data_IF_697792409771
#
_entry.id   IF_697792409771
#
_cell.length_a   1.000
_cell.length_b   1.000
_cell.length_c   1.000
_cell.angle_alpha   90.00
_cell.angle_beta   90.00
_cell.angle_gamma   90.00
#
_symmetry.space_group_name_H-M   'P 1'
#
loop_
_entity.id
_entity.type
_entity.pdbx_description
1 polymer ?
#
# COMPACT_ATOMS: atom_id res chain seq x y z
N UNK A 1 25.69 23.23 -71.62
CA UNK A 1 25.08 22.25 -70.88
C UNK A 1 25.91 22.18 -69.61
N UNK A 2 24.78 22.53 -68.27
CA UNK A 2 24.91 22.45 -67.06
C UNK A 2 24.44 21.13 -66.76
N UNK A 3 25.14 19.95 -65.91
CA UNK A 3 24.11 18.66 -65.83
C UNK A 3 24.04 18.75 -64.11
N UNK A 4 23.06 19.46 -64.00
CA UNK A 4 22.33 19.60 -62.27
C UNK A 4 22.57 18.31 -61.74
N UNK A 5 23.58 17.64 -60.55
CA UNK A 5 23.60 16.85 -60.11
C UNK A 5 22.17 16.50 -58.93
N UNK A 6 21.07 16.36 -58.63
CA UNK A 6 20.27 15.78 -57.50
C UNK A 6 21.08 14.85 -56.52
N UNK A 7 21.32 15.70 -55.41
CA UNK A 7 22.08 14.64 -54.27
C UNK A 7 20.22 14.01 -53.93
N UNK A 8 19.81 12.94 -53.65
CA UNK A 8 18.76 11.59 -52.86
C UNK A 8 19.39 11.90 -51.48
N UNK A 9 18.70 12.30 -50.87
CA UNK A 9 18.57 12.31 -49.34
C UNK A 9 17.69 10.61 -49.14
N UNK A 10 18.65 10.01 -48.99
CA UNK A 10 17.83 8.73 -48.14
C UNK A 10 18.27 8.71 -46.56
N UNK A 11 16.57 9.46 -45.94
CA UNK A 11 16.61 8.93 -44.56
C UNK A 11 16.33 7.83 -44.14
N UNK A 12 17.45 7.12 -43.87
CA UNK A 12 17.37 5.63 -43.25
C UNK A 12 16.31 5.58 -41.55
N UNK A 13 15.34 5.62 -41.64
CA UNK A 13 14.60 5.79 -40.13
C UNK A 13 14.69 4.54 -40.28
N UNK A 14 15.45 4.39 -38.73
CA UNK A 14 15.87 2.94 -37.92
C UNK A 14 14.64 2.81 -36.70
N UNK A 15 13.74 2.04 -36.96
CA UNK A 15 12.43 1.71 -36.12
C UNK A 15 13.27 1.01 -35.27
N UNK A 16 13.75 1.39 -34.41
CA UNK A 16 14.10 1.11 -32.09
C UNK A 16 12.56 0.36 -32.28
N UNK A 17 12.83 -0.96 -32.32
CA UNK A 17 11.42 -1.84 -31.44
C UNK A 17 10.95 -1.43 -29.90
N UNK A 18 10.23 -0.57 -29.71
CA UNK A 18 9.62 0.00 -28.69
C UNK A 18 9.46 -1.48 -28.05
N UNK A 19 10.24 -2.26 -27.22
CA UNK A 19 9.82 -3.16 -26.17
C UNK A 19 8.89 -2.70 -24.58
N UNK A 20 7.61 -3.32 -25.44
CA UNK A 20 6.09 -2.82 -24.65
C UNK A 20 6.33 -3.79 -23.05
N UNK A 21 6.89 -3.48 -22.44
CA UNK A 21 7.10 -3.93 -21.23
C UNK A 21 5.37 -3.43 -20.53
N UNK A 22 5.56 -4.60 -20.09
CA UNK A 22 4.52 -5.53 -19.18
C UNK A 22 4.30 -6.04 -18.18
N UNK A 23 4.48 -5.97 -16.75
CA UNK A 23 4.38 -6.41 -15.55
C UNK A 23 3.16 -7.39 -15.51
N UNK A 24 3.20 -8.75 -15.11
CA UNK A 24 2.43 -10.00 -15.06
C UNK A 24 1.30 -9.90 -13.80
N UNK A 25 0.65 -10.12 -14.22
CA UNK A 25 -0.63 -9.94 -13.00
C UNK A 25 -1.25 -11.12 -12.87
N UNK A 26 -1.03 -11.90 -11.57
CA UNK A 26 -1.56 -13.27 -11.21
C UNK A 26 -2.09 -12.80 -10.08
N UNK A 27 -3.75 -14.10 -10.01
CA UNK A 27 -4.63 -14.17 -9.38
C UNK A 27 -4.35 -15.16 -8.37
N UNK A 28 -3.94 -14.86 -7.05
CA UNK A 28 -3.67 -15.91 -6.18
C UNK A 28 -4.81 -16.20 -5.13
N UNK A 29 -4.79 -17.52 -4.34
CA UNK A 29 -5.83 -17.61 -3.78
C UNK A 29 -5.28 -18.19 -2.21
N UNK A 30 -5.26 -17.70 -1.35
CA UNK A 30 -4.52 -17.87 0.32
C UNK A 30 -5.16 -18.47 1.16
N UNK A 31 -5.32 -19.45 1.76
CA UNK A 31 -6.18 -19.53 3.00
C UNK A 31 -5.32 -19.40 4.28
N UNK A 32 -6.40 -18.70 5.03
CA UNK A 32 -6.19 -18.19 6.38
C UNK A 32 -6.32 -19.40 7.10
N UNK A 33 -5.53 -19.64 8.03
CA UNK A 33 -5.58 -20.93 9.24
C UNK A 33 -6.55 -19.90 10.28
N UNK A 34 -6.31 -18.65 10.39
CA UNK A 34 -6.82 -17.71 11.40
C UNK A 34 -8.19 -17.83 12.00
N UNK A 35 -8.38 -17.70 10.42
CA UNK A 35 -10.59 -17.31 9.80
C UNK A 35 -10.60 -18.57 9.32
N UNK A 36 -10.36 -19.48 8.69
CA UNK A 36 -10.70 -21.06 8.35
C UNK A 36 -11.56 -20.55 6.82
N UNK A 37 -10.67 -19.58 5.95
CA UNK A 37 -11.14 -19.86 4.51
C UNK A 37 -10.31 -18.91 3.80
N UNK A 38 -10.73 -19.49 2.69
CA UNK A 38 -9.72 -18.70 1.27
C UNK A 38 -9.87 -17.20 1.41
N UNK A 39 -8.59 -16.60 0.82
CA UNK A 39 -8.59 -14.99 0.54
C UNK A 39 -8.13 -14.68 -0.66
N UNK A 40 -8.45 -14.12 -1.59
CA UNK A 40 -7.81 -13.75 -2.91
C UNK A 40 -7.14 -12.96 -2.67
N UNK A 41 -5.83 -12.94 -3.50
CA UNK A 41 -5.26 -11.62 -3.41
C UNK A 41 -4.77 -11.16 -5.22
N UNK A 42 -4.42 -9.93 -5.78
CA UNK A 42 -3.24 -9.97 -6.82
C UNK A 42 -2.13 -9.65 -6.71
N UNK A 43 -0.99 -10.22 -7.48
CA UNK A 43 0.15 -9.96 -7.41
C UNK A 43 0.81 -9.81 -8.60
N UNK A 44 1.05 -8.36 -8.71
CA UNK A 44 1.89 -7.86 -9.86
C UNK A 44 3.52 -8.15 -9.71
N UNK A 45 3.66 -8.37 -10.84
CA UNK A 45 4.93 -8.81 -11.02
C UNK A 45 5.77 -7.82 -11.93
N UNK A 46 6.90 -7.17 -12.27
CA UNK A 46 7.15 -6.46 -13.04
C UNK A 46 7.81 -7.33 -13.87
N UNK A 47 8.10 -6.47 -15.48
CA UNK A 47 8.78 -7.78 -16.23
C UNK A 47 10.19 -7.85 -16.37
N UNK A 48 11.23 -7.46 -15.32
CA UNK A 48 12.05 -7.75 -15.16
C UNK A 48 12.05 -9.30 -13.60
N UNK A 49 10.94 -9.43 -13.53
CA UNK A 49 10.83 -10.80 -12.58
C UNK A 49 11.57 -11.92 -12.93
N UNK A 50 12.13 -12.61 -12.15
CA UNK A 50 13.00 -13.81 -12.24
C UNK A 50 13.17 -14.83 -11.12
N UNK A 51 13.05 -16.01 -10.92
CA UNK A 51 13.55 -16.79 -9.98
C UNK A 51 14.82 -16.59 -9.55
N UNK A 52 15.70 -15.93 -10.50
CA UNK A 52 17.47 -16.04 -9.69
C UNK A 52 17.53 -15.05 -9.40
N UNK A 53 16.45 -13.78 -9.29
CA UNK A 53 16.62 -12.41 -8.45
C UNK A 53 15.77 -12.17 -7.40
N UNK A 54 15.93 -11.69 -5.93
CA UNK A 54 14.92 -11.44 -5.26
C UNK A 54 14.21 -9.90 -5.45
N UNK A 55 13.17 -9.16 -5.35
CA UNK A 55 12.51 -8.41 -5.66
C UNK A 55 11.65 -7.57 -3.84
N UNK A 56 12.20 -6.15 -3.97
CA UNK A 56 11.12 -5.77 -2.64
C UNK A 56 10.22 -6.30 -3.16
N UNK A 57 9.13 -5.69 -2.05
CA UNK A 57 7.45 -6.41 -2.27
C UNK A 57 6.56 -5.28 -1.69
N UNK A 58 5.81 -4.45 -2.38
CA UNK A 58 4.83 -3.49 -1.65
C UNK A 58 3.22 -4.12 -1.14
N UNK A 59 3.12 -4.51 -0.36
CA UNK A 59 1.39 -4.46 0.20
C UNK A 59 0.55 -3.76 -0.26
N UNK A 60 -0.29 -3.42 -1.22
CA UNK A 60 -1.19 -2.41 -1.37
C UNK A 60 -2.43 -2.82 -0.80
N UNK A 61 -2.84 -2.41 0.08
CA UNK A 61 -4.63 -2.27 0.78
C UNK A 61 -5.46 -1.43 0.20
N UNK A 62 -6.46 -2.13 -0.30
CA UNK A 62 -8.01 -1.50 -0.28
C UNK A 62 -8.78 -1.07 0.60
N UNK A 63 -9.89 0.43 0.52
CA UNK A 63 -10.19 1.20 1.29
C UNK A 63 -12.14 -0.03 1.77
N UNK A 64 -12.97 0.38 1.83
CA UNK A 64 -13.66 -0.13 2.74
C UNK A 64 -14.80 -0.59 1.56
N UNK A 65 -15.35 -1.60 1.20
CA UNK A 65 -16.33 -1.76 0.45
C UNK A 65 -15.36 -2.58 -0.99
N UNK A 66 -14.28 -2.17 -0.53
CA UNK A 66 -13.42 -2.70 -1.82
C UNK A 66 -12.92 -4.27 -1.65
N UNK A 67 -12.50 -4.48 -2.46
CA UNK A 67 -11.49 -6.00 -2.80
C UNK A 67 -10.01 -5.99 -3.20
N UNK A 68 -9.42 -7.01 -3.42
CA UNK A 68 -8.13 -7.46 -4.00
C UNK A 68 -8.25 -6.72 -5.57
N UNK A 69 -8.81 -6.64 -6.11
CA UNK A 69 -8.80 -6.26 -7.76
C UNK A 69 -8.65 -4.51 -8.03
N UNK A 70 -9.34 -4.09 -6.65
CA UNK A 70 -8.99 -2.53 -7.07
C UNK A 70 -8.11 -1.42 -7.55
N UNK A 71 -6.81 -2.21 -7.24
CA UNK A 71 -6.17 -1.53 -7.54
C UNK A 71 -5.29 -1.20 -8.83
N UNK A 72 -5.84 -2.32 -9.58
CA UNK A 72 -5.80 -2.81 -11.08
C UNK A 72 -6.69 -2.60 -11.91
N UNK A 73 -8.20 -2.04 -11.43
CA UNK A 73 -9.18 -1.88 -11.96
C UNK A 73 -9.87 -0.46 -11.76
N UNK A 74 -9.54 0.30 -10.51
CA UNK A 74 -10.21 1.24 -10.16
C UNK A 74 -9.54 2.55 -10.25
N UNK A 75 -7.87 2.54 -10.08
CA UNK A 75 -7.23 3.60 -11.06
C UNK A 75 -7.36 4.54 -12.22
N UNK A 76 -7.75 5.76 -12.42
CA UNK A 76 -7.76 6.24 -13.95
C UNK A 76 -7.46 6.10 -14.78
N UNK A 77 -6.08 5.78 -14.84
CA UNK A 77 -5.01 4.79 -15.79
C UNK A 77 -4.93 3.05 -14.86
N UNK A 78 -5.68 2.28 -15.62
CA UNK A 78 -5.77 1.18 -15.46
C UNK A 78 -4.47 0.23 -15.34
N UNK A 79 -3.67 1.17 -15.99
CA UNK A 79 -2.02 0.55 -15.66
C UNK A 79 -1.21 0.87 -14.81
N UNK A 80 -1.82 1.91 -13.92
CA UNK A 80 -0.74 2.23 -12.85
C UNK A 80 0.24 1.61 -11.98
N UNK A 81 -0.67 0.99 -11.51
CA UNK A 81 0.20 -0.36 -10.54
C UNK A 81 1.37 -0.97 -11.40
N UNK A 82 1.01 -1.45 -12.44
CA UNK A 82 1.67 -2.49 -13.45
C UNK A 82 2.85 -1.68 -13.81
N UNK A 83 2.30 -0.56 -14.36
CA UNK A 83 3.78 0.25 -14.54
C UNK A 83 4.85 0.62 -13.62
N UNK A 84 4.32 1.33 -12.62
CA UNK A 84 5.30 1.58 -11.49
C UNK A 84 5.59 0.20 -10.86
N UNK A 85 4.99 -0.79 -11.10
CA UNK A 85 5.94 -2.09 -10.11
C UNK A 85 7.25 -2.23 -11.61
N UNK A 86 7.15 -2.08 -12.43
CA UNK A 86 7.87 -2.09 -13.80
C UNK A 86 8.85 -1.33 -14.10
N UNK A 87 9.16 0.28 -13.71
CA UNK A 87 9.74 0.89 -13.61
C UNK A 87 10.47 1.00 -12.45
N UNK A 88 9.85 0.66 -10.75
CA UNK A 88 10.36 0.86 -9.89
C UNK A 88 10.99 -0.84 -9.21
N UNK A 89 10.72 -1.64 -9.89
CA UNK A 89 11.49 -3.04 -9.93
C UNK A 89 10.86 -3.53 -8.81
N UNK A 90 9.76 -3.84 -8.64
CA UNK A 90 9.27 -4.28 -7.24
C UNK A 90 7.63 -4.97 -7.45
N UNK A 91 7.92 -6.45 -6.87
CA UNK A 91 6.31 -6.86 -6.79
C UNK A 91 5.21 -6.11 -6.11
N UNK A 92 4.34 -6.41 -6.37
CA UNK A 92 3.68 -5.69 -5.79
C UNK A 92 1.92 -6.73 -5.00
N UNK A 93 1.68 -6.84 -3.92
CA UNK A 93 0.66 -7.67 -3.52
C UNK A 93 -0.63 -6.98 -3.12
N UNK A 94 -1.62 -7.19 -4.09
CA UNK A 94 -2.86 -6.60 -3.39
C UNK A 94 -4.14 -7.63 -2.19
N UNK A 95 -3.70 -7.91 -1.33
CA UNK A 95 -5.12 -8.84 -0.93
C UNK A 95 -6.15 -8.09 -0.77
N UNK A 96 -7.12 -9.18 -0.67
CA UNK A 96 -8.56 -8.88 -0.08
C UNK A 96 -8.71 -8.84 1.52
N UNK A 97 -8.83 -7.57 1.97
CA UNK A 97 -8.71 -6.94 3.50
C UNK A 97 -10.28 -7.25 3.90
N UNK A 98 -11.16 -7.95 3.47
CA UNK A 98 -12.66 -7.75 3.70
C UNK A 98 -13.49 -6.57 3.82
N UNK A 99 -14.78 -6.51 3.04
CA UNK A 99 -15.19 -5.24 3.22
C UNK A 99 -15.22 -4.08 4.21
N UNK A 100 -15.35 -4.45 5.25
CA UNK A 100 -15.35 -3.68 6.28
C UNK A 100 -13.88 -4.03 7.57
N UNK A 101 -13.16 -4.96 7.72
CA UNK A 101 -12.27 -5.42 8.24
C UNK A 101 -11.36 -3.83 9.29
N UNK A 102 -10.62 -3.15 8.72
CA UNK A 102 -10.14 -1.76 9.20
C UNK A 102 -8.93 -3.13 9.50
N UNK A 103 -8.62 -4.06 9.24
CA UNK A 103 -7.30 -5.09 9.16
C UNK A 103 -6.60 -4.87 10.43
N UNK A 104 -7.82 -5.50 11.26
CA UNK A 104 -7.84 -5.56 12.88
C UNK A 104 -8.00 -7.31 12.96
N UNK A 105 -7.60 -7.34 13.87
CA UNK A 105 -8.09 -8.54 14.40
C UNK A 105 -9.32 -8.41 15.35
N UNK A 106 -10.46 -8.71 14.87
CA UNK A 106 -11.60 -8.20 15.66
C UNK A 106 -11.61 -8.78 17.14
N UNK A 107 -11.52 -8.25 18.28
CA UNK A 107 -11.52 -9.05 19.49
C UNK A 107 -13.11 -9.88 19.43
N UNK A 108 -13.99 -9.22 18.83
CA UNK A 108 -15.78 -9.51 19.48
C UNK A 108 -16.02 -10.87 17.69
N UNK A 109 -15.13 -11.14 16.65
CA UNK A 109 -15.70 -11.83 15.43
C UNK A 109 -14.46 -12.32 15.09
N UNK A 110 -14.20 -13.54 15.15
CA UNK A 110 -13.17 -14.47 14.79
C UNK A 110 -12.87 -14.91 13.10
N UNK A 111 -13.99 -14.38 12.42
CA UNK A 111 -14.06 -14.29 11.17
C UNK A 111 -13.15 -13.11 10.14
N UNK A 112 -12.44 -12.79 11.45
CA UNK A 112 -12.31 -11.13 10.99
C UNK A 112 -11.22 -10.92 11.84
N UNK A 113 -9.78 -11.65 10.91
CA UNK A 113 -8.78 -11.80 12.07
C UNK A 113 -7.47 -11.12 10.76
N UNK A 114 -7.78 -9.96 10.58
CA UNK A 114 -6.93 -9.90 9.48
C UNK A 114 -5.44 -8.90 9.78
N UNK A 115 -5.09 -8.89 10.42
CA UNK A 115 -4.18 -8.21 11.15
C UNK A 115 -2.93 -9.69 11.49
N UNK A 116 -3.37 -11.19 11.90
CA UNK A 116 -2.93 -11.81 11.98
C UNK A 116 -2.62 -12.65 10.36
N UNK A 117 -4.01 -12.35 9.55
CA UNK A 117 -3.45 -12.67 8.21
C UNK A 117 -3.01 -12.50 7.30
N UNK A 118 -2.70 -10.60 7.05
CA UNK A 118 -1.81 -10.19 6.86
C UNK A 118 -0.76 -10.08 6.92
N UNK A 119 0.01 -9.48 8.03
CA UNK A 119 1.30 -9.60 9.01
C UNK A 119 2.01 -11.07 9.08
N UNK A 120 1.48 -11.99 9.11
CA UNK A 120 1.95 -13.10 9.10
C UNK A 120 1.48 -14.40 8.01
N UNK A 121 0.45 -14.68 7.61
CA UNK A 121 0.02 -15.76 6.79
C UNK A 121 0.12 -15.89 5.38
N UNK A 122 -0.18 -14.11 5.06
CA UNK A 122 -0.46 -13.93 3.69
C UNK A 122 1.62 -13.25 3.28
N UNK A 123 2.04 -13.08 4.02
CA UNK A 123 3.78 -12.89 4.06
C UNK A 123 4.61 -13.65 4.16
N UNK A 124 3.91 -15.00 4.88
CA UNK A 124 4.41 -16.55 4.28
C UNK A 124 4.24 -16.78 3.46
N UNK A 125 3.10 -16.89 2.86
CA UNK A 125 2.64 -17.46 1.88
C UNK A 125 2.98 -16.69 0.28
N UNK A 126 3.25 -15.52 0.17
CA UNK A 126 4.11 -14.27 -0.40
C UNK A 126 5.76 -15.11 -1.00
N UNK A 127 6.56 -14.84 0.28
CA UNK A 127 7.68 -15.04 0.30
C UNK A 127 8.33 -16.55 -0.15
N UNK A 128 7.32 -17.61 0.28
CA UNK A 128 7.35 -18.84 -0.08
C UNK A 128 7.01 -18.71 -1.61
N UNK A 129 6.18 -18.51 -2.27
CA UNK A 129 5.85 -18.67 -3.35
C UNK A 129 6.29 -18.08 -4.82
N UNK A 130 6.75 -16.76 -4.45
CA UNK A 130 7.34 -15.48 -5.06
C UNK A 130 9.04 -15.45 -4.73
N UNK A 131 9.65 -15.16 -5.76
CA UNK A 131 10.50 -14.60 -5.63
C UNK A 131 11.20 -13.48 -4.64
N UNK A 132 11.02 -13.15 -3.50
CA UNK A 132 10.83 -11.94 -2.83
C UNK A 132 12.07 -11.73 -2.03
N UNK A 133 12.52 -10.55 -1.30
CA UNK A 133 13.32 -10.23 -0.48
C UNK A 133 12.43 -10.30 1.43
N UNK A 134 12.95 -11.79 1.53
CA UNK A 134 11.93 -11.81 2.82
C UNK A 134 12.25 -11.14 4.23
N UNK A 135 12.49 -10.34 4.62
CA UNK A 135 13.43 -9.40 5.74
C UNK A 135 12.80 -8.38 5.43
N UNK A 136 12.41 -7.48 6.67
CA UNK A 136 11.63 -6.14 6.72
C UNK A 136 12.24 -5.16 5.78
N UNK A 137 13.39 -5.37 5.29
CA UNK A 137 14.40 -4.10 4.71
C UNK A 137 13.45 -4.26 2.99
N UNK A 138 13.03 -5.29 2.57
CA UNK A 138 12.41 -5.19 1.37
C UNK A 138 11.36 -5.76 1.41
N UNK A 139 10.85 -5.05 2.42
CA UNK A 139 9.08 -5.05 2.83
C UNK A 139 8.54 -3.79 3.06
N UNK A 140 7.95 -3.12 2.38
CA UNK A 140 6.57 -2.11 2.72
C UNK A 140 5.18 -2.58 2.78
N UNK A 141 4.42 -1.52 3.03
CA UNK A 141 2.64 -1.30 3.29
C UNK A 141 1.79 -0.52 3.28
N UNK A 142 1.18 -0.25 2.26
CA UNK A 142 0.75 1.11 2.37
C UNK A 142 -0.79 0.67 1.53
N UNK A 143 -2.00 1.65 1.60
CA UNK A 143 -2.94 1.65 1.13
C UNK A 143 -4.11 2.82 1.34
N UNK A 144 -5.45 2.93 0.67
CA UNK A 144 -6.14 3.67 0.68
C UNK A 144 -7.10 4.09 1.46
N UNK A 145 -7.90 4.99 2.48
CA UNK A 145 -8.81 4.82 3.04
C UNK A 145 -8.77 4.01 4.34
N UNK A 146 -9.46 2.76 5.00
CA UNK A 146 -9.51 1.95 5.79
C UNK A 146 -8.23 1.03 5.28
N UNK A 147 -7.82 0.73 4.06
CA UNK A 147 -6.20 0.22 3.78
C UNK A 147 -5.30 1.14 4.46
N UNK A 148 -4.90 2.80 4.15
CA UNK A 148 -4.25 3.53 4.59
C UNK A 148 -4.15 3.64 6.36
N UNK A 149 -5.49 3.25 7.01
CA UNK A 149 -5.74 3.06 8.17
C UNK A 149 -4.65 1.30 8.81
N UNK A 150 -4.80 0.56 7.84
CA UNK A 150 -4.28 -0.54 8.37
C UNK A 150 -2.89 -1.01 7.91
N UNK A 151 -2.36 0.10 6.64
CA UNK A 151 -1.21 -0.16 6.62
C UNK A 151 -0.20 0.22 7.49
N UNK A 152 -0.91 1.64 8.24
CA UNK A 152 0.05 1.94 9.24
C UNK A 152 -0.45 1.29 10.90
N UNK A 153 -1.19 0.95 10.50
CA UNK A 153 -1.48 -0.17 11.81
C UNK A 153 -0.81 -1.29 11.83
N UNK A 154 -0.68 -1.86 11.00
CA UNK A 154 0.31 -3.33 10.74
C UNK A 154 1.67 -3.08 11.13
N UNK A 155 2.25 -1.90 10.71
CA UNK A 155 3.68 -1.51 10.12
C UNK A 155 3.73 -1.13 11.61
N UNK A 156 2.67 -0.39 12.56
CA UNK A 156 3.29 0.33 14.05
C UNK A 156 3.46 -0.71 14.69
N UNK A 157 2.32 -1.89 14.63
CA UNK A 157 2.15 -3.16 15.28
C UNK A 157 3.94 -4.01 15.07
N UNK A 158 3.56 -3.99 13.90
CA UNK A 158 5.11 -5.31 12.85
C UNK A 158 6.13 -4.65 12.73
N UNK A 159 6.81 -3.85 13.17
CA UNK A 159 8.32 -3.49 13.00
C UNK A 159 9.02 -4.23 12.58
N UNK A 160 9.25 -5.35 13.21
CA UNK A 160 10.05 -6.41 12.34
C UNK A 160 9.68 -7.36 11.03
N UNK A 161 8.42 -7.40 10.54
CA UNK A 161 7.87 -7.70 9.56
C UNK A 161 8.11 -6.66 8.27
N UNK A 162 7.79 -5.17 8.69
CA UNK A 162 7.50 -4.27 7.87
C UNK A 162 8.65 -3.24 7.87
N UNK A 163 9.28 -2.45 7.05
CA UNK A 163 10.71 -1.37 7.22
C UNK A 163 10.17 -0.31 6.84
N UNK A 164 9.34 0.05 6.04
CA UNK A 164 8.19 1.29 5.49
C UNK A 164 6.88 1.33 5.17
N UNK A 165 6.14 2.20 5.65
CA UNK A 165 4.85 2.17 5.55
C UNK A 165 4.22 3.32 4.80
N UNK A 166 3.23 3.50 4.51
CA UNK A 166 2.06 4.62 4.27
C UNK A 166 0.85 4.43 4.29
N UNK A 167 0.14 5.64 4.26
CA UNK A 167 -1.38 5.75 4.17
C UNK A 167 -1.83 6.83 2.94
N UNK A 168 -2.55 6.66 2.24
CA UNK A 168 -3.50 7.93 1.46
C UNK A 168 -4.73 7.79 1.83
N UNK A 169 -5.23 8.95 2.29
CA UNK A 169 -6.28 9.54 2.71
C UNK A 169 -6.81 8.22 4.06
N UNK A 170 -6.10 7.61 5.13
CA UNK A 170 -6.26 6.50 5.93
C UNK A 170 -7.37 7.33 7.01
N UNK A 171 -8.31 6.21 7.79
CA UNK A 171 -9.13 6.44 9.09
C UNK A 171 -8.43 6.45 9.85
N UNK A 172 -6.88 7.41 10.22
CA UNK A 172 -5.65 7.23 11.24
C UNK A 172 -6.54 7.28 12.62
N UNK A 173 -7.72 8.06 12.77
CA UNK A 173 -8.48 8.08 14.17
C UNK A 173 -9.86 7.58 13.80
N UNK A 174 -10.57 6.84 14.90
CA UNK A 174 -11.53 6.34 14.06
C UNK A 174 -12.58 6.68 15.52
N UNK A 175 -12.29 7.26 16.32
CA UNK A 175 -13.21 7.44 17.66
C UNK A 175 -14.34 8.64 17.10
N UNK A 176 -13.80 9.54 15.63
CA UNK A 176 -14.59 10.53 15.20
C UNK A 176 -15.81 10.27 14.53
N UNK A 177 -15.98 8.55 14.11
CA UNK A 177 -16.58 8.15 13.13
C UNK A 177 -17.01 6.68 13.50
N UNK A 178 -18.22 6.98 14.50
CA UNK A 178 -18.51 5.48 16.06
C UNK A 178 -19.53 4.78 14.82
N UNK A 179 -19.94 5.02 13.81
CA UNK A 179 -21.20 4.46 13.32
C UNK A 179 -21.15 4.92 11.89
N UNK A 180 -19.70 4.84 11.35
CA UNK A 180 -19.21 4.87 10.43
C UNK A 180 -19.01 3.01 9.86
N UNK A 181 -19.13 3.44 8.05
CA UNK A 181 -18.35 1.76 8.00
C UNK A 181 -18.03 0.59 8.79
N UNK A 182 -19.13 -0.21 9.46
CA UNK A 182 -19.00 -0.67 10.36
C UNK A 182 -18.03 -1.06 11.33
N UNK A 183 -17.50 -0.34 11.95
CA UNK A 183 -16.10 -0.14 12.67
C UNK A 183 -16.87 -0.70 14.17
N UNK A 184 -17.73 -0.60 14.53
CA UNK A 184 -18.56 -1.14 15.72
C UNK A 184 -18.66 -2.61 15.65
N UNK A 185 -19.43 -3.52 14.24
CA UNK A 185 -18.99 -4.32 14.13
C UNK A 185 -17.86 -5.22 14.55
N UNK A 186 -16.82 -4.53 14.64
CA UNK A 186 -15.47 -5.26 14.83
C UNK A 186 -15.00 -4.52 16.20
N UNK A 187 -15.60 -3.99 16.53
CA UNK A 187 -14.79 -3.71 18.04
C UNK A 187 -15.78 -3.47 19.39
N UNK A 188 -17.05 -3.26 18.59
CA UNK A 188 -18.15 -3.06 19.55
C UNK A 188 -18.19 -1.66 19.52
N UNK A 189 -19.29 -1.22 20.33
CA UNK A 189 -20.11 0.04 19.93
C UNK A 189 -18.84 1.11 20.84
N UNK A 190 -19.03 2.11 20.50
CA UNK A 190 -17.57 3.04 20.91
C UNK A 190 -18.01 3.51 22.68
N UNK A 191 -19.38 3.69 22.98
CA UNK A 191 -19.75 4.28 23.80
C UNK A 191 -19.59 3.00 25.11
N UNK A 192 -19.90 1.66 24.55
CA UNK A 192 -19.33 0.79 25.26
C UNK A 192 -18.07 0.12 25.73
N UNK A 193 -17.37 0.76 24.20
CA UNK A 193 -16.15 -0.17 24.07
C UNK A 193 -14.64 1.07 23.93
N UNK A 194 -14.70 2.16 24.83
CA UNK A 194 -13.70 3.05 24.43
C UNK A 194 -12.16 2.78 24.31
N UNK A 195 -11.82 1.74 25.09
CA UNK A 195 -10.39 1.42 24.70
C UNK A 195 -9.82 0.29 23.64
N UNK A 196 -11.14 -0.29 23.07
CA UNK A 196 -11.15 -0.60 22.15
C UNK A 196 -10.76 -0.12 20.80
N UNK A 197 -11.37 1.40 20.90
CA UNK A 197 -11.38 2.29 19.75
C UNK A 197 -10.10 3.13 19.92
N UNK A 198 -9.40 3.07 20.98
CA UNK A 198 -8.34 3.77 21.34
C UNK A 198 -7.00 2.68 20.88
N UNK A 199 -6.99 1.55 21.50
CA UNK A 199 -6.15 0.46 20.98
C UNK A 199 -5.83 0.62 19.40
N UNK A 200 -7.13 0.54 19.19
CA UNK A 200 -7.32 0.40 16.89
C UNK A 200 -6.83 2.22 16.50
N UNK A 201 -7.30 2.63 17.09
CA UNK A 201 -6.80 4.01 16.38
C UNK A 201 -5.42 4.52 16.20
N UNK A 202 -4.50 4.68 15.03
CA UNK A 202 -3.16 4.57 14.10
C UNK A 202 -3.13 6.00 15.44
N UNK A 203 -3.81 7.27 15.40
CA UNK A 203 -2.87 8.13 16.21
C UNK A 203 -2.60 7.76 17.70
N UNK A 204 -2.74 6.63 18.23
CA UNK A 204 -2.91 6.22 19.49
C UNK A 204 -1.74 5.22 19.77
N UNK A 205 -1.17 4.94 18.42
CA UNK A 205 -0.18 3.70 18.64
C UNK A 205 1.17 4.14 18.21
N UNK A 206 1.23 6.02 18.37
CA UNK A 206 2.33 6.25 17.36
C UNK A 206 3.55 6.59 19.06
N UNK A 207 3.14 5.56 20.39
CA UNK A 207 4.06 5.45 21.36
C UNK A 207 4.93 4.02 21.50
N UNK A 208 4.44 3.15 20.11
CA UNK A 208 5.04 1.82 19.62
C UNK A 208 6.56 2.43 18.89
N UNK A 209 6.28 3.61 18.12
CA UNK A 209 7.61 3.96 17.50
C UNK A 209 9.03 4.32 17.87
N UNK A 210 9.82 4.18 17.45
CA UNK A 210 11.36 4.48 17.99
C UNK A 210 11.56 5.35 16.20
N UNK A 211 12.28 6.52 16.28
CA UNK A 211 13.17 7.12 15.20
C UNK A 211 13.97 6.63 14.51
N UNK A 212 13.80 6.69 13.21
CA UNK A 212 14.68 5.98 12.17
C UNK A 212 14.20 5.03 12.07
N UNK A 213 13.42 3.90 12.42
CA UNK A 213 13.68 2.65 12.95
C UNK A 213 11.94 2.39 11.45
N UNK A 214 11.32 2.64 11.25
CA UNK A 214 10.03 2.56 10.33
C UNK A 214 10.33 3.81 9.16
N UNK A 215 10.28 3.49 8.55
CA UNK A 215 9.99 4.48 7.03
C UNK A 215 8.93 5.30 6.83
N UNK A 216 8.44 6.05 7.03
CA UNK A 216 6.84 6.58 6.96
C UNK A 216 6.63 7.70 6.14
N UNK A 217 5.09 7.88 5.23
CA UNK A 217 4.82 8.25 4.66
C UNK A 217 3.24 8.45 4.65
N UNK A 218 3.14 9.44 4.84
CA UNK A 218 1.21 10.53 4.47
C UNK A 218 0.86 10.65 4.04
N UNK A 219 -0.13 10.65 2.78
CA UNK A 219 -0.86 11.68 2.29
C UNK A 219 -2.36 11.40 2.05
N UNK A 220 -2.77 12.89 2.24
CA UNK A 220 -4.45 12.98 2.17
C UNK A 220 -4.59 14.48 1.49
N UNK A 221 -5.81 14.21 0.73
CA UNK A 221 -6.26 15.52 -0.11
C UNK A 221 -6.62 16.63 1.01
N UNK A 222 -6.65 17.85 1.02
CA UNK A 222 -7.36 18.89 1.75
C UNK A 222 -9.13 19.19 1.41
N UNK A 223 -9.32 18.55 0.63
CA UNK A 223 -10.98 18.43 0.61
C UNK A 223 -11.23 17.10 0.94
N UNK A 224 -10.63 16.36 1.46
CA UNK A 224 -10.87 14.79 1.95
C UNK A 224 -11.75 14.86 3.71
N UNK A 225 -12.46 13.65 3.81
CA UNK A 225 -13.40 14.04 5.62
C UNK A 225 -12.31 13.53 6.45
N UNK A 226 -11.21 12.85 5.67
CA UNK A 226 -10.32 12.65 7.00
C UNK A 226 -8.90 13.30 7.14
N UNK A 227 -8.75 14.39 6.40
CA UNK A 227 -8.08 15.05 6.11
C UNK A 227 -7.72 16.01 7.83
N UNK A 228 -7.96 16.14 8.45
CA UNK A 228 -8.00 16.45 9.79
C UNK A 228 -7.14 15.31 10.66
N UNK A 229 -8.20 14.44 10.43
CA UNK A 229 -7.38 13.20 11.20
C UNK A 229 -5.50 12.70 10.94
N UNK A 230 -5.61 13.18 10.28
CA UNK A 230 -4.19 13.06 9.09
C UNK A 230 -3.17 13.82 9.45
N UNK A 231 -3.80 15.69 9.59
CA UNK A 231 -3.07 16.69 10.21
C UNK A 231 -2.59 16.04 11.34
N UNK A 232 -3.40 16.10 12.39
CA UNK A 232 -3.75 15.32 14.19
C UNK A 232 -2.43 14.43 13.97
N UNK A 233 -2.19 13.45 12.91
CA UNK A 233 -1.53 12.20 13.06
C UNK A 233 0.07 12.91 13.01
N UNK A 234 0.23 13.73 12.02
CA UNK A 234 1.45 14.12 11.63
C UNK A 234 2.07 15.06 12.96
N UNK A 235 1.25 15.90 13.29
CA UNK A 235 1.49 17.08 14.37
C UNK A 235 1.73 15.91 15.63
N UNK A 236 1.43 14.88 15.52
CA UNK A 236 1.71 14.04 17.10
C UNK A 236 3.11 13.15 16.31
N UNK A 237 3.33 13.24 15.29
CA UNK A 237 4.56 12.60 15.22
C UNK A 237 5.71 13.34 15.10
N UNK A 238 5.69 14.65 14.53
CA UNK A 238 6.64 15.70 14.98
C UNK A 238 6.68 15.92 16.27
N UNK A 239 5.73 15.94 17.35
CA UNK A 239 5.49 16.26 18.88
C UNK A 239 6.77 14.95 19.25
N UNK A 240 6.85 13.89 18.99
CA UNK A 240 7.73 12.33 19.39
C UNK A 240 8.22 12.61 18.56
N UNK A 241 9.10 13.48 17.68
CA UNK A 241 10.43 13.62 16.79
C UNK A 241 10.41 12.04 15.93
N UNK A 242 9.00 11.17 15.61
CA UNK A 242 9.31 10.37 14.47
C UNK A 242 9.49 11.14 13.00
N UNK A 243 10.53 10.46 11.90
CA UNK A 243 10.36 11.07 10.94
C UNK A 243 9.91 10.59 9.93
N UNK A 244 9.23 11.51 9.35
CA UNK A 244 7.95 11.00 8.17
C UNK A 244 7.78 11.88 7.26
N UNK A 245 6.97 11.37 6.42
CA UNK A 245 6.73 12.32 4.88
C UNK A 245 5.37 12.82 5.23
N UNK A 246 5.00 13.84 4.99
CA UNK A 246 3.57 14.14 4.88
C UNK A 246 3.28 15.34 3.69
N UNK A 247 2.30 14.22 3.00
CA UNK A 247 2.26 15.32 1.57
C UNK A 247 0.66 15.43 1.23
N UNK A 248 0.20 16.96 1.31
CA UNK A 248 -1.16 17.48 1.02
C UNK A 248 -1.02 18.00 -0.19
N UNK A 249 -2.38 17.78 -0.79
CA UNK A 249 -2.40 18.00 -2.01
C UNK A 249 -4.14 18.51 -2.33
N UNK A 250 -4.37 19.71 -3.13
CA UNK A 250 -6.42 18.94 -3.38
C UNK A 250 -6.12 18.59 -3.93
N UNK A 251 -8.03 17.55 -3.61
CA UNK A 251 -8.25 16.50 -3.78
C UNK A 251 -9.47 15.71 -2.72
N UNK A 252 -10.18 15.13 -2.77
CA UNK A 252 -11.07 14.27 -2.38
C UNK A 252 -11.01 12.60 -2.24
N UNK A 253 -11.71 12.33 -1.31
CA UNK A 253 -11.32 11.24 -0.98
C UNK A 253 -11.97 9.98 -2.41
N UNK A 254 -11.32 9.54 -3.25
CA UNK A 254 -11.62 8.76 -4.21
C UNK A 254 -10.41 8.70 -5.02
N UNK A 255 -10.58 7.81 -6.27
CA UNK A 255 -9.58 6.91 -6.90
C UNK A 255 -8.62 7.62 -7.79
N UNK A 256 -9.18 8.81 -7.92
CA UNK A 256 -7.96 9.73 -8.96
C UNK A 256 -7.11 10.77 -8.09
N UNK A 257 -7.55 10.68 -6.54
CA UNK A 257 -6.27 11.01 -5.95
C UNK A 257 -5.78 10.13 -5.59
N UNK A 258 -6.49 8.52 -5.38
CA UNK A 258 -5.17 7.74 -5.10
C UNK A 258 -4.16 7.13 -6.19
N UNK A 259 -4.73 7.02 -7.37
CA UNK A 259 -3.92 6.95 -8.58
C UNK A 259 -3.13 8.00 -8.38
N UNK A 260 -3.33 9.29 -8.51
CA UNK A 260 -1.94 9.74 -7.99
C UNK A 260 -1.02 10.05 -7.23
N UNK A 261 -1.86 9.46 -5.78
CA UNK A 261 -0.51 9.52 -4.59
C UNK A 261 0.07 8.18 -4.81
N UNK A 262 -0.38 7.16 -4.84
CA UNK A 262 0.04 6.13 -4.86
C UNK A 262 1.71 5.81 -5.58
N UNK A 263 1.72 6.73 -7.33
CA UNK A 263 3.14 7.12 -7.39
C UNK A 263 4.29 7.53 -6.53
N UNK A 264 3.69 8.43 -6.09
CA UNK A 264 5.05 9.27 -4.60
C UNK A 264 4.95 7.99 -3.67
N UNK A 265 3.98 7.11 -3.05
CA UNK A 265 4.38 6.54 -2.32
C UNK A 265 5.10 4.98 -2.72
N UNK A 266 5.25 4.71 -3.70
CA UNK A 266 5.81 3.98 -4.28
C UNK A 266 7.05 4.30 -4.69
N UNK A 267 7.35 5.57 -5.32
CA UNK A 267 8.39 6.31 -5.47
C UNK A 267 9.70 6.09 -3.90
N UNK A 268 8.94 6.63 -2.99
CA UNK A 268 9.23 6.68 -1.74
C UNK A 268 9.98 5.26 -1.07
N UNK A 269 9.06 4.11 -1.11
CA UNK A 269 9.70 2.97 -0.99
C UNK A 269 10.23 2.30 -2.25
N UNK A 270 10.47 3.02 -3.46
CA UNK A 270 11.61 2.44 -3.85
C UNK A 270 12.98 2.96 -3.56
N UNK A 271 13.14 4.18 -2.87
CA UNK A 271 14.46 5.40 -2.56
C UNK A 271 14.79 4.04 -1.12
N UNK A 272 13.53 3.76 0.11
CA UNK A 272 13.85 3.25 1.38
C UNK A 272 14.65 1.61 0.75
N UNK A 273 13.73 1.23 -0.39
CA UNK A 273 14.69 -0.56 -0.58
C UNK A 273 16.24 -0.40 -1.24
N UNK A 274 16.76 0.56 -1.36
CA UNK A 274 17.61 1.28 -2.06
C UNK A 274 18.99 1.51 -1.51
N UNK A 275 18.13 2.32 -0.26
CA UNK A 275 19.09 2.33 0.97
C UNK A 275 19.63 0.88 1.64
N UNK A 276 18.77 0.33 2.50
CA UNK A 276 19.23 -0.81 2.74
C UNK A 276 19.85 -1.85 1.78
N UNK A 277 20.24 -1.52 0.79
CA UNK A 277 20.85 -2.60 0.48
C UNK A 277 22.38 -2.19 0.02
N UNK A 278 23.03 -0.90 0.73
CA UNK A 278 24.74 -0.43 0.75
C UNK A 278 25.01 -0.60 2.34
#
# INVERSE_FOLDING_TARGET
>A
MKLSQIFKFIVLVTLVPVTAFSASVDTVVTYSKVMKKEIKAVVVKPDSYSAAKKFPTLYLLHGAGGNYSDWVNQTPDKNTVKRLSDELSMVVVCPDGGVTSWYFDSPIDKTYQYETYVSAELVAFIDQKYSTVSDRSGRAITGLSMGGHGALYLAFRHQDVFGACGSMSGGVDLRPFPENWNIAKRLGKYNENPERWDANSVINLTHLLTPNKLAIIVDCGTGDFFYKVNVALHDKLMDRNIPHDFITRPGVHNFAYWGNAVAYQMLYFSKFFKHDQQ
#
